data_IF_433826215788
#
_entry.id   IF_433826215788
#
_cell.length_a   1.000
_cell.length_b   1.000
_cell.length_c   1.000
_cell.angle_alpha   90.00
_cell.angle_beta   90.00
_cell.angle_gamma   90.00
#
_symmetry.space_group_name_H-M   'P 1'
#
loop_
_entity.id
_entity.type
_entity.pdbx_description
1 polymer ?
#
# COMPACT_ATOMS: atom_id res chain seq x y z
N UNK A 1 -93.55 -72.07 -61.69
CA UNK A 1 -92.34 -72.09 -62.55
C UNK A 1 -91.40 -70.63 -62.22
N UNK A 2 -90.48 -70.93 -61.24
CA UNK A 2 -89.21 -70.80 -61.47
C UNK A 2 -89.12 -69.21 -60.90
N UNK A 3 -87.70 -68.96 -60.30
CA UNK A 3 -86.83 -67.71 -59.81
C UNK A 3 -87.97 -66.84 -58.79
N UNK A 4 -86.95 -65.99 -57.81
CA UNK A 4 -85.81 -66.07 -57.80
C UNK A 4 -85.32 -65.80 -56.18
N UNK A 5 -84.30 -65.98 -56.00
CA UNK A 5 -83.02 -65.84 -54.67
C UNK A 5 -82.80 -64.46 -54.26
N UNK A 6 -83.07 -63.81 -53.63
CA UNK A 6 -82.60 -62.89 -52.54
C UNK A 6 -81.98 -63.23 -51.89
N UNK A 7 -80.63 -62.66 -51.56
CA UNK A 7 -79.47 -62.67 -50.76
C UNK A 7 -79.58 -61.48 -50.25
N UNK A 8 -79.97 -61.49 -48.92
CA UNK A 8 -79.92 -60.24 -47.81
C UNK A 8 -79.23 -60.74 -46.35
N UNK A 9 -78.67 -59.41 -45.99
CA UNK A 9 -77.49 -59.99 -45.02
C UNK A 9 -77.44 -60.05 -43.73
N UNK A 10 -76.57 -60.81 -43.83
CA UNK A 10 -75.75 -61.23 -41.71
C UNK A 10 -75.75 -60.10 -41.46
N UNK A 11 -76.99 -59.79 -40.56
CA UNK A 11 -76.64 -58.85 -38.92
C UNK A 11 -76.00 -59.15 -38.14
N UNK A 12 -74.84 -58.41 -37.93
CA UNK A 12 -73.52 -58.41 -36.88
C UNK A 12 -74.32 -57.48 -36.04
N UNK A 13 -74.81 -58.36 -34.97
CA UNK A 13 -75.16 -57.77 -34.01
C UNK A 13 -73.87 -57.66 -32.77
N UNK A 14 -74.00 -55.79 -33.05
CA UNK A 14 -72.96 -55.65 -31.78
C UNK A 14 -73.45 -55.63 -30.57
N UNK A 15 -72.99 -56.08 -29.53
CA UNK A 15 -73.51 -55.63 -28.21
C UNK A 15 -73.25 -54.61 -27.42
N UNK A 16 -74.45 -54.10 -26.80
CA UNK A 16 -74.23 -52.50 -26.36
C UNK A 16 -73.44 -52.63 -25.07
N UNK A 17 -72.62 -52.28 -25.02
CA UNK A 17 -71.37 -52.12 -23.75
C UNK A 17 -72.07 -51.20 -22.64
N UNK A 18 -72.85 -51.62 -21.75
CA UNK A 18 -73.43 -50.43 -20.94
C UNK A 18 -71.83 -49.71 -20.43
N UNK A 19 -72.08 -48.52 -21.18
CA UNK A 19 -70.90 -48.02 -21.22
C UNK A 19 -70.81 -46.63 -19.69
N UNK A 20 -70.99 -46.44 -18.97
CA UNK A 20 -71.39 -46.07 -17.54
C UNK A 20 -70.00 -46.72 -16.57
N UNK A 21 -69.57 -47.99 -16.23
CA UNK A 21 -68.80 -48.24 -15.39
C UNK A 21 -67.34 -47.84 -15.79
N UNK A 22 -66.89 -47.50 -16.86
CA UNK A 22 -65.73 -47.26 -16.77
C UNK A 22 -65.45 -45.55 -16.65
N UNK A 23 -65.90 -45.01 -16.81
CA UNK A 23 -66.32 -43.19 -16.24
C UNK A 23 -66.07 -42.94 -14.33
N UNK A 24 -66.81 -44.06 -14.18
CA UNK A 24 -67.13 -44.06 -12.50
C UNK A 24 -65.19 -44.70 -11.81
N UNK A 25 -65.11 -45.77 -12.48
CA UNK A 25 -63.66 -46.54 -12.63
C UNK A 25 -62.69 -44.91 -12.03
N UNK A 26 -62.43 -44.62 -13.47
CA UNK A 26 -61.28 -43.83 -13.97
C UNK A 26 -62.03 -42.54 -13.10
N UNK A 27 -62.88 -41.85 -12.83
CA UNK A 27 -62.87 -40.60 -11.58
C UNK A 27 -62.52 -40.93 -10.05
N UNK A 28 -62.76 -42.27 -9.74
CA UNK A 28 -62.59 -43.09 -8.75
C UNK A 28 -61.15 -42.87 -8.94
N UNK A 29 -60.11 -43.77 -10.01
CA UNK A 29 -58.40 -43.64 -9.44
C UNK A 29 -57.80 -42.70 -9.69
N UNK A 30 -58.87 -41.59 -10.58
CA UNK A 30 -58.45 -39.98 -10.67
C UNK A 30 -58.22 -39.09 -9.52
N UNK A 31 -59.90 -39.46 -8.26
CA UNK A 31 -59.69 -39.32 -7.28
C UNK A 31 -58.86 -39.68 -6.09
N UNK A 32 -58.08 -40.71 -6.27
CA UNK A 32 -57.57 -41.72 -5.06
C UNK A 32 -55.82 -40.95 -5.16
N UNK A 33 -55.68 -41.05 -6.92
CA UNK A 33 -54.54 -40.79 -7.13
C UNK A 33 -54.33 -38.97 -6.76
N UNK A 34 -55.12 -38.30 -6.77
CA UNK A 34 -55.07 -36.87 -6.15
C UNK A 34 -55.38 -36.84 -5.10
N UNK A 35 -55.66 -37.72 -3.99
CA UNK A 35 -55.52 -37.57 -2.48
C UNK A 35 -54.37 -38.27 -2.10
N UNK A 36 -53.62 -39.08 -2.74
CA UNK A 36 -51.79 -39.81 -2.69
C UNK A 36 -51.43 -38.66 -2.68
N UNK A 37 -51.57 -37.75 -3.87
CA UNK A 37 -50.24 -36.59 -4.33
C UNK A 37 -50.65 -35.42 -3.36
N UNK A 38 -51.82 -35.59 -2.71
CA UNK A 38 -52.45 -34.58 -2.06
C UNK A 38 -52.16 -34.64 -0.35
N UNK A 39 -51.61 -36.29 -0.18
CA UNK A 39 -51.38 -36.21 1.07
C UNK A 39 -49.98 -36.60 0.98
N UNK A 40 -49.14 -37.22 0.65
CA UNK A 40 -48.04 -36.95 -0.32
C UNK A 40 -47.27 -36.01 0.25
N UNK A 41 -48.07 -34.57 -0.65
CA UNK A 41 -47.32 -33.19 -0.84
C UNK A 41 -47.95 -32.32 0.63
N UNK A 42 -48.59 -32.93 1.42
CA UNK A 42 -48.89 -32.42 2.72
C UNK A 42 -47.95 -32.68 3.72
N UNK A 43 -47.46 -34.31 3.61
CA UNK A 43 -46.54 -35.09 4.59
C UNK A 43 -45.04 -35.07 4.19
N UNK A 44 -44.57 -34.12 3.31
CA UNK A 44 -43.16 -34.31 2.64
C UNK A 44 -43.48 -32.70 2.21
N UNK A 45 -43.99 -31.63 2.26
CA UNK A 45 -43.81 -30.19 1.70
C UNK A 45 -44.13 -29.39 3.16
N UNK A 46 -45.34 -29.93 3.39
CA UNK A 46 -45.06 -29.06 4.90
C UNK A 46 -44.42 -29.02 6.07
N UNK A 47 -43.40 -30.14 6.40
CA UNK A 47 -42.43 -30.10 6.76
C UNK A 47 -41.23 -29.18 6.30
N UNK A 48 -40.85 -29.70 5.01
CA UNK A 48 -40.00 -28.79 4.46
C UNK A 48 -40.26 -27.22 4.84
N UNK A 49 -41.35 -26.73 4.89
CA UNK A 49 -41.59 -25.13 5.17
C UNK A 49 -41.13 -24.62 6.86
N UNK A 50 -40.53 -25.27 7.56
CA UNK A 50 -40.83 -24.96 9.14
C UNK A 50 -39.14 -25.58 9.28
N UNK A 51 -38.25 -25.84 8.56
CA UNK A 51 -36.95 -25.96 8.85
C UNK A 51 -36.37 -24.24 8.58
N UNK A 52 -36.71 -23.33 9.49
CA UNK A 52 -35.91 -21.71 8.88
C UNK A 52 -34.76 -22.11 9.24
N UNK A 53 -33.93 -22.01 7.84
CA UNK A 53 -32.65 -22.04 7.55
C UNK A 53 -32.45 -20.33 8.03
N UNK A 54 -31.46 -20.91 9.13
CA UNK A 54 -31.77 -19.06 9.61
C UNK A 54 -29.77 -18.98 9.04
N UNK A 55 -29.74 -17.75 8.70
CA UNK A 55 -28.69 -16.87 8.39
C UNK A 55 -28.33 -15.70 9.21
N UNK A 56 -27.23 -15.98 9.93
CA UNK A 56 -26.83 -14.84 10.82
C UNK A 56 -26.11 -14.06 10.16
N UNK A 57 -26.40 -12.70 9.55
CA UNK A 57 -25.39 -11.76 8.86
C UNK A 57 -24.69 -10.97 9.47
N UNK A 58 -23.32 -10.55 10.15
CA UNK A 58 -22.65 -9.75 10.53
C UNK A 58 -22.06 -9.21 9.28
N UNK A 59 -21.84 -7.65 9.38
CA UNK A 59 -21.37 -6.85 8.89
C UNK A 59 -20.38 -5.55 9.40
N UNK A 60 -19.62 -4.97 9.23
CA UNK A 60 -18.40 -4.37 10.27
C UNK A 60 -18.63 -2.82 9.05
N UNK A 61 -18.83 -1.72 9.97
CA UNK A 61 -18.72 -0.51 9.17
C UNK A 61 -17.60 -0.09 10.02
N UNK A 62 -16.55 -0.57 9.10
CA UNK A 62 -15.40 0.19 9.04
C UNK A 62 -15.58 1.89 8.80
N UNK A 63 -15.34 2.90 9.45
CA UNK A 63 -15.46 4.20 8.92
C UNK A 63 -14.83 4.57 7.92
N UNK A 64 -14.97 5.54 6.53
CA UNK A 64 -14.03 5.72 5.09
C UNK A 64 -13.14 6.61 6.03
N UNK A 65 -13.09 7.19 7.20
CA UNK A 65 -11.76 7.59 7.40
C UNK A 65 -10.32 6.79 7.56
N UNK A 66 -10.93 5.47 7.92
CA UNK A 66 -9.68 4.24 8.47
C UNK A 66 -9.15 3.80 7.07
N UNK A 67 -9.93 4.03 5.97
CA UNK A 67 -9.19 3.16 4.38
C UNK A 67 -8.23 4.45 4.08
N UNK A 68 -7.05 4.76 5.02
CA UNK A 68 -5.85 5.25 5.38
C UNK A 68 -5.05 4.54 4.94
N UNK A 69 -4.83 4.19 3.45
CA UNK A 69 -3.70 3.11 2.99
C UNK A 69 -4.33 3.32 1.73
N UNK A 70 -4.51 3.66 0.54
CA UNK A 70 -4.72 3.78 -0.61
C UNK A 70 -4.01 4.93 -1.01
N UNK A 71 -2.34 4.50 -1.06
CA UNK A 71 -1.30 5.09 -1.93
C UNK A 71 -1.58 6.62 -2.38
N UNK A 72 -1.22 6.98 -0.95
CA UNK A 72 -1.14 8.94 -1.63
C UNK A 72 0.09 9.36 -1.60
N UNK A 73 0.19 9.82 -2.58
CA UNK A 73 1.40 10.44 -3.55
C UNK A 73 1.63 11.43 -3.06
N UNK A 74 3.51 10.87 -2.20
CA UNK A 74 4.69 11.39 -1.55
C UNK A 74 4.32 13.06 -1.89
N UNK A 75 3.91 13.79 -0.79
CA UNK A 75 3.57 15.31 -1.23
C UNK A 75 2.86 15.76 -0.33
N UNK A 76 1.56 15.30 0.35
CA UNK A 76 0.80 16.25 1.25
C UNK A 76 0.32 15.55 2.35
N UNK A 77 0.53 15.31 3.72
CA UNK A 77 0.43 14.43 5.00
C UNK A 77 -0.66 16.31 5.18
N UNK A 78 -1.65 16.07 4.97
CA UNK A 78 -3.03 17.31 5.28
C UNK A 78 -4.04 15.86 5.81
N UNK A 79 -4.06 16.24 7.40
CA UNK A 79 -4.92 15.59 8.03
C UNK A 79 -4.95 13.93 8.73
N UNK A 80 -3.71 14.26 9.33
CA UNK A 80 -3.22 13.06 10.07
C UNK A 80 -4.10 12.99 11.12
N UNK A 81 -4.99 11.95 11.14
CA UNK A 81 -6.03 11.66 12.13
C UNK A 81 -5.11 11.85 13.84
N UNK A 82 -5.81 12.58 14.54
CA UNK A 82 -4.55 12.44 15.82
C UNK A 82 -4.88 10.90 16.76
N UNK A 83 -3.43 10.65 16.73
CA UNK A 83 -3.28 9.47 17.67
C UNK A 83 -3.70 9.26 19.04
N UNK A 84 -5.13 9.41 19.29
CA UNK A 84 -5.81 9.32 20.48
C UNK A 84 -7.28 9.34 20.03
N UNK A 85 -7.92 9.90 18.85
CA UNK A 85 -9.28 9.39 18.97
C UNK A 85 -9.48 8.41 18.56
N UNK A 86 -9.80 7.71 19.67
CA UNK A 86 -10.81 5.72 19.73
C UNK A 86 -11.59 6.09 18.76
N UNK A 87 -12.18 5.68 17.55
CA UNK A 87 -12.75 5.81 16.34
C UNK A 87 -12.98 4.64 16.80
N UNK A 88 -14.27 4.35 17.26
CA UNK A 88 -15.15 3.43 17.79
C UNK A 88 -15.21 2.55 16.42
N UNK A 89 -14.53 1.02 15.92
CA UNK A 89 -15.17 0.55 15.03
C UNK A 89 -16.37 -0.34 15.56
N UNK A 90 -17.43 0.62 14.90
CA UNK A 90 -18.57 -0.74 15.05
C UNK A 90 -19.34 -1.52 14.30
N UNK A 91 -19.26 -2.59 15.01
CA UNK A 91 -19.89 -3.90 14.13
C UNK A 91 -21.07 -4.44 14.59
N UNK A 92 -22.23 -3.90 13.31
CA UNK A 92 -23.27 -3.60 13.84
C UNK A 92 -23.87 -5.44 12.93
N UNK A 93 -24.76 -6.15 13.78
CA UNK A 93 -25.22 -7.63 13.55
C UNK A 93 -26.52 -7.90 13.08
N UNK A 94 -26.77 -8.18 12.23
CA UNK A 94 -28.59 -8.74 11.83
C UNK A 94 -28.51 -9.98 12.08
N UNK A 95 -29.51 -10.66 13.09
CA UNK A 95 -29.36 -12.07 13.30
C UNK A 95 -30.91 -12.60 12.92
N UNK A 96 -31.35 -13.58 12.14
CA UNK A 96 -32.42 -13.79 11.93
C UNK A 96 -32.96 -15.15 12.33
N UNK A 97 -31.96 -15.93 13.11
CA UNK A 97 -31.83 -17.48 14.56
C UNK A 97 -32.87 -17.21 15.62
N UNK A 98 -33.88 -18.05 14.99
CA UNK A 98 -35.17 -18.75 16.16
C UNK A 98 -34.31 -18.49 17.04
N UNK A 99 -32.92 -18.66 18.00
CA UNK A 99 -32.35 -18.15 18.54
C UNK A 99 -31.81 -16.99 19.17
N UNK A 100 -32.38 -16.06 19.80
CA UNK A 100 -31.73 -15.06 19.81
C UNK A 100 -30.39 -14.80 20.43
N UNK A 101 -30.37 -16.07 21.70
CA UNK A 101 -28.74 -16.20 22.25
C UNK A 101 -27.87 -16.50 21.57
N UNK A 102 -28.17 -17.68 21.35
CA UNK A 102 -27.25 -18.58 20.44
C UNK A 102 -26.38 -17.60 19.18
N UNK A 103 -27.05 -16.65 18.39
CA UNK A 103 -26.56 -15.89 17.63
C UNK A 103 -25.90 -15.09 17.99
N UNK A 104 -26.04 -14.28 19.04
CA UNK A 104 -25.92 -13.48 20.08
C UNK A 104 -24.12 -14.42 20.06
N UNK A 105 -23.69 -15.30 20.89
CA UNK A 105 -22.52 -15.89 20.73
C UNK A 105 -22.18 -16.38 19.63
N UNK A 106 -22.39 -16.40 18.41
CA UNK A 106 -21.89 -16.79 17.63
C UNK A 106 -21.39 -15.89 16.73
N UNK A 107 -22.08 -14.39 16.61
CA UNK A 107 -21.73 -12.99 16.52
C UNK A 107 -20.55 -12.39 17.50
N UNK A 108 -20.48 -12.65 18.82
CA UNK A 108 -19.77 -12.29 19.76
C UNK A 108 -18.32 -12.92 19.42
N UNK A 109 -18.46 -14.46 19.04
CA UNK A 109 -17.17 -15.32 18.73
C UNK A 109 -16.61 -14.93 17.41
N UNK A 110 -17.17 -13.84 16.31
CA UNK A 110 -16.74 -13.81 15.00
C UNK A 110 -16.23 -12.27 14.89
N UNK A 111 -16.68 -11.31 15.98
CA UNK A 111 -16.44 -10.16 16.29
C UNK A 111 -15.02 -10.34 17.01
N UNK A 112 -14.82 -11.54 18.08
CA UNK A 112 -13.70 -11.42 18.92
C UNK A 112 -12.45 -11.92 17.82
N UNK A 113 -12.86 -12.68 16.63
CA UNK A 113 -11.79 -13.77 15.70
C UNK A 113 -11.32 -12.20 15.03
N UNK A 114 -12.24 -11.40 14.24
CA UNK A 114 -11.99 -10.51 13.46
C UNK A 114 -11.39 -9.24 13.88
N UNK A 115 -11.46 -8.88 15.83
CA UNK A 115 -10.81 -8.35 16.06
C UNK A 115 -9.40 -8.78 16.45
N UNK A 116 -9.40 -9.95 16.75
CA UNK A 116 -7.97 -10.40 17.30
C UNK A 116 -7.25 -10.39 15.83
N UNK A 117 -7.41 -10.89 14.74
CA UNK A 117 -7.17 -10.58 13.51
C UNK A 117 -6.65 -9.25 12.99
N UNK A 118 -7.44 -8.18 12.88
CA UNK A 118 -6.94 -6.75 13.35
C UNK A 118 -6.20 -6.59 13.91
N UNK A 119 -6.02 -6.61 15.31
CA UNK A 119 -5.34 -6.30 15.90
C UNK A 119 -3.53 -6.99 16.06
N UNK A 120 -3.50 -8.24 15.20
CA UNK A 120 -2.16 -9.26 14.56
C UNK A 120 -1.38 -8.00 13.64
N UNK A 121 -2.69 -7.91 12.75
CA UNK A 121 -2.40 -6.80 11.68
C UNK A 121 -1.78 -5.56 11.74
N UNK A 122 -2.49 -4.91 12.76
CA UNK A 122 -2.00 -3.97 12.90
C UNK A 122 -1.04 -3.94 13.90
N UNK A 123 -0.47 -4.42 14.58
CA UNK A 123 0.89 -5.05 15.33
C UNK A 123 1.68 -5.26 14.64
N UNK A 124 1.66 -5.57 13.62
CA UNK A 124 2.83 -6.36 12.40
C UNK A 124 2.66 -5.04 11.64
N UNK A 125 1.76 -4.31 11.29
CA UNK A 125 2.18 -3.00 10.73
C UNK A 125 2.53 -2.18 11.52
N UNK A 126 2.50 -1.87 12.96
CA UNK A 126 3.16 -0.38 13.51
C UNK A 126 4.56 -0.76 13.68
N UNK A 127 4.97 -2.60 14.09
CA UNK A 127 6.11 -3.22 14.36
C UNK A 127 7.32 -3.04 12.94
N UNK A 128 6.62 -3.11 11.88
CA UNK A 128 7.19 -2.61 11.24
C UNK A 128 7.59 -1.15 10.38
N UNK A 129 6.77 -0.56 10.68
CA UNK A 129 6.86 1.01 10.91
C UNK A 129 8.48 1.03 11.91
N UNK A 130 8.17 1.00 12.94
CA UNK A 130 9.11 1.21 14.06
C UNK A 130 10.62 0.46 13.96
N UNK A 131 9.93 -0.57 13.34
CA UNK A 131 11.41 -1.00 12.51
C UNK A 131 12.33 0.11 11.15
N UNK A 132 11.64 0.42 10.47
CA UNK A 132 11.60 1.26 9.88
C UNK A 132 12.36 2.59 9.91
N UNK A 133 11.26 3.11 11.08
CA UNK A 133 12.21 4.77 11.99
C UNK A 133 13.05 4.00 12.96
N UNK A 134 13.31 3.13 13.29
CA UNK A 134 14.82 3.02 13.76
C UNK A 134 15.85 2.79 12.94
N UNK A 135 15.58 1.99 11.80
CA UNK A 135 16.71 1.90 10.70
C UNK A 135 17.03 3.41 10.24
N UNK A 136 15.79 4.32 10.19
CA UNK A 136 16.13 5.91 9.52
C UNK A 136 17.39 6.54 10.95
N UNK A 137 17.32 6.32 12.12
CA UNK A 137 17.80 6.68 13.20
C UNK A 137 18.96 6.56 12.99
N UNK A 138 19.11 5.33 13.15
CA UNK A 138 20.76 4.67 12.85
C UNK A 138 21.18 5.25 11.95
N UNK A 139 20.78 5.46 10.33
CA UNK A 139 21.35 5.93 9.52
C UNK A 139 21.98 7.71 9.65
N UNK A 140 20.53 8.47 10.12
CA UNK A 140 21.11 9.36 10.12
C UNK A 140 21.96 10.03 11.38
N UNK A 141 22.22 8.99 12.39
CA UNK A 141 23.90 8.99 13.79
C UNK A 141 24.83 8.81 12.72
N UNK A 142 24.86 7.68 11.82
CA UNK A 142 26.18 7.54 11.12
C UNK A 142 26.13 8.59 10.09
N UNK A 143 25.64 9.25 9.30
CA UNK A 143 25.61 10.75 8.41
C UNK A 143 26.25 11.49 9.46
N UNK A 144 25.49 11.68 10.51
CA UNK A 144 26.11 13.04 11.75
C UNK A 144 27.48 12.87 11.95
N UNK A 145 27.90 11.63 12.71
CA UNK A 145 29.06 10.86 13.36
C UNK A 145 29.92 11.40 11.97
N UNK A 146 29.90 10.59 10.88
CA UNK A 146 30.79 11.00 9.68
C UNK A 146 30.45 12.67 9.44
N UNK A 147 30.04 13.75 9.62
CA UNK A 147 30.18 15.01 9.19
C UNK A 147 31.14 15.32 10.61
N UNK A 148 31.02 15.31 11.48
CA UNK A 148 31.78 15.76 12.60
C UNK A 148 33.02 14.64 12.40
N UNK A 149 33.03 13.98 12.22
CA UNK A 149 34.56 13.56 11.93
C UNK A 149 35.16 14.40 10.85
N UNK A 150 34.36 14.49 9.55
CA UNK A 150 35.14 15.09 8.45
C UNK A 150 35.25 16.79 9.71
N UNK A 151 35.11 17.28 10.20
CA UNK A 151 34.76 18.27 10.75
C UNK A 151 36.02 18.17 11.51
N UNK A 152 36.02 17.37 12.84
CA UNK A 152 37.68 17.50 13.21
C UNK A 152 38.66 17.03 12.62
N UNK A 153 38.31 16.50 11.46
CA UNK A 153 39.55 15.88 10.58
C UNK A 153 40.18 17.26 9.29
N UNK A 154 39.25 18.06 9.48
CA UNK A 154 39.80 19.34 9.30
C UNK A 154 40.45 20.17 9.65
N UNK A 155 39.85 20.34 11.01
CA UNK A 155 40.30 20.83 12.31
C UNK A 155 42.01 20.47 12.30
N UNK A 156 42.08 19.26 12.72
CA UNK A 156 43.42 18.90 13.17
C UNK A 156 44.34 19.24 11.61
N UNK A 157 44.01 18.96 10.64
CA UNK A 157 44.59 19.50 9.32
C UNK A 157 45.27 21.09 9.26
N UNK A 158 44.13 21.95 10.52
CA UNK A 158 44.77 23.22 10.02
C UNK A 158 45.85 23.64 11.16
N UNK A 159 45.45 22.17 12.36
CA UNK A 159 46.45 22.74 13.77
C UNK A 159 47.63 22.28 13.02
N UNK A 160 47.64 21.22 11.82
CA UNK A 160 49.06 20.18 11.96
C UNK A 160 50.11 21.69 10.65
N UNK A 161 48.98 21.95 10.07
CA UNK A 161 49.21 22.91 8.83
C UNK A 161 50.05 24.39 9.61
N UNK A 162 49.55 24.58 10.50
CA UNK A 162 49.65 25.46 11.55
C UNK A 162 51.01 25.06 12.59
N UNK A 163 51.41 24.31 12.79
CA UNK A 163 52.17 23.45 13.40
C UNK A 163 53.96 23.53 12.80
N UNK A 164 53.65 22.60 11.30
CA UNK A 164 54.21 23.04 10.19
C UNK A 164 54.46 23.86 9.69
N UNK A 165 54.14 25.22 10.05
CA UNK A 165 54.18 26.28 9.38
C UNK A 165 55.64 26.63 9.73
N UNK A 166 56.37 26.61 9.01
CA UNK A 166 58.05 26.48 9.78
C UNK A 166 57.74 28.34 10.29
N UNK A 167 58.19 28.28 11.45
CA UNK A 167 58.34 30.17 12.25
C UNK A 167 60.24 30.16 10.80
N UNK A 168 59.01 31.81 10.31
CA UNK A 168 60.13 32.06 9.23
C UNK A 168 60.77 32.49 9.44
N UNK A 169 61.99 31.91 10.47
CA UNK A 169 63.79 31.73 10.93
C UNK A 169 64.27 31.20 10.18
N UNK A 170 64.32 30.14 8.63
CA UNK A 170 65.18 29.50 8.73
C UNK A 170 64.93 29.73 7.02
N UNK A 171 65.47 30.81 6.73
CA UNK A 171 66.77 31.12 5.58
C UNK A 171 66.43 30.88 4.41
N UNK A 172 65.76 30.52 3.64
CA UNK A 172 65.50 30.87 2.07
C UNK A 172 65.71 32.12 1.81
N UNK A 173 67.03 33.05 1.88
CA UNK A 173 67.39 34.24 1.18
C UNK A 173 66.71 34.24 -0.15
N UNK A 174 65.51 34.45 -0.56
CA UNK A 174 65.45 34.78 -2.00
C UNK A 174 66.72 35.84 -2.09
N UNK A 175 67.79 35.69 -2.94
CA UNK A 175 68.71 36.53 -3.32
C UNK A 175 68.05 38.12 -3.65
N UNK A 176 68.18 39.37 -2.53
CA UNK A 176 66.86 40.33 -3.16
C UNK A 176 67.32 40.48 -4.86
N UNK A 177 66.48 40.75 -5.41
CA UNK A 177 66.77 40.87 -6.33
C UNK A 177 67.54 42.34 -7.03
N UNK A 178 68.62 42.51 -7.20
CA UNK A 178 69.74 43.69 -7.59
C UNK A 178 69.63 44.46 -8.61
N UNK A 179 69.67 45.58 -8.92
CA UNK A 179 68.87 46.57 -9.71
C UNK A 179 70.09 47.52 -9.84
N UNK A 180 71.16 48.11 -10.54
CA UNK A 180 72.09 48.96 -10.60
C UNK A 180 71.61 50.50 -10.06
N UNK A 181 72.52 50.62 -9.50
CA UNK A 181 72.14 52.26 -8.94
C UNK A 181 72.12 52.96 -9.60
N UNK A 182 71.46 53.80 -9.79
CA UNK A 182 71.19 55.22 -10.67
C UNK A 182 72.06 56.06 -10.65
N UNK A 183 72.37 56.11 -9.37
CA UNK A 183 73.71 57.39 -9.25
C UNK A 183 74.77 56.79 -9.52
N UNK A 184 75.50 55.80 -9.21
CA UNK A 184 76.62 54.76 -9.87
C UNK A 184 76.53 55.22 -11.57
N UNK A 185 75.55 54.89 -12.16
CA UNK A 185 75.74 54.91 -13.90
C UNK A 185 75.43 56.21 -14.02
N UNK A 186 75.11 57.14 -13.37
CA UNK A 186 75.38 58.60 -13.62
C UNK A 186 76.85 58.89 -13.16
N UNK A 187 77.47 58.42 -12.41
CA UNK A 187 79.06 58.79 -12.63
C UNK A 187 79.91 57.94 -13.14
N UNK A 188 79.43 56.82 -13.41
CA UNK A 188 80.29 56.56 -14.92
C UNK A 188 79.90 56.93 -16.00
N UNK A 189 78.93 57.79 -16.78
CA UNK A 189 78.37 58.14 -17.11
C UNK A 189 79.49 59.76 -17.46
N UNK A 190 79.20 60.35 -16.11
CA UNK A 190 80.52 61.44 -16.15
C UNK A 190 82.06 61.21 -16.43
N UNK A 191 82.69 59.57 -15.84
CA UNK A 191 83.62 59.60 -15.92
C UNK A 191 84.29 59.40 -17.35
N UNK A 192 83.45 58.39 -18.03
CA UNK A 192 83.48 58.01 -19.55
C UNK A 192 83.48 59.61 -20.32
N UNK A 193 82.37 60.80 -19.93
CA UNK A 193 82.61 62.05 -20.44
C UNK A 193 84.15 62.26 -20.25
N UNK A 194 84.55 62.65 -19.02
CA UNK A 194 85.90 63.10 -19.02
C UNK A 194 86.88 62.42 -19.72
N UNK A 195 86.76 60.89 -19.85
CA UNK A 195 87.77 60.43 -20.31
C UNK A 195 88.05 60.44 -21.68
N UNK A 196 86.84 60.38 -22.59
CA UNK A 196 86.91 61.10 -23.56
C UNK A 196 87.48 62.29 -23.58
N UNK A 197 86.94 63.68 -23.46
CA UNK A 197 87.78 64.96 -23.14
C UNK A 197 89.01 64.79 -22.90
N UNK A 198 89.58 64.39 -22.05
CA UNK A 198 90.95 63.85 -21.43
C UNK A 198 91.66 63.70 -22.94
N UNK A 199 91.42 62.49 -23.66
CA UNK A 199 91.81 62.11 -24.84
C UNK A 199 91.72 63.66 -25.83
N UNK A 200 90.69 63.96 -25.89
CA UNK A 200 90.51 65.25 -27.33
C UNK A 200 91.46 66.57 -26.61
N UNK A 201 92.09 66.57 -25.45
CA UNK A 201 93.25 67.12 -25.09
C UNK A 201 94.36 66.99 -25.47
N UNK A 202 94.79 65.64 -24.80
CA UNK A 202 95.93 64.76 -25.22
C UNK A 202 96.18 65.21 -26.77
N UNK A 203 95.51 65.27 -27.75
CA UNK A 203 95.55 65.46 -28.99
C UNK A 203 96.92 66.53 -29.38
N UNK A 204 96.47 67.56 -29.01
CA UNK A 204 96.97 69.18 -28.80
C UNK A 204 97.48 69.57 -28.00
N UNK A 205 97.87 68.88 -26.81
CA UNK A 205 98.63 69.21 -25.37
C UNK A 205 99.14 68.12 -24.88
N UNK A 206 100.54 68.57 -23.93
CA UNK A 206 101.38 66.99 -23.30
C UNK A 206 100.58 66.81 -22.66
N UNK A 207 100.77 65.96 -21.66
CA UNK A 207 100.66 64.82 -19.93
C UNK A 207 100.36 66.23 -19.24
N UNK A 208 101.53 67.02 -18.91
CA UNK A 208 101.88 67.59 -17.62
C UNK A 208 101.16 69.20 -18.20
N UNK A 209 100.28 69.38 -19.22
CA UNK A 209 99.80 70.80 -19.38
C UNK A 209 98.68 70.69 -18.53
N UNK A 210 98.32 72.23 -17.31
CA UNK A 210 97.68 72.37 -16.57
C UNK A 210 95.92 71.68 -16.60
N UNK A 211 95.48 71.80 -17.82
CA UNK A 211 94.35 71.36 -17.96
C UNK A 211 93.84 69.89 -17.82
N UNK A 212 94.71 69.12 -19.04
CA UNK A 212 94.74 68.07 -18.53
C UNK A 212 94.78 67.45 -17.19
N UNK A 213 95.87 67.73 -16.44
CA UNK A 213 96.11 67.79 -15.21
C UNK A 213 94.62 67.97 -14.49
N UNK A 214 94.01 69.25 -14.15
CA UNK A 214 92.98 68.93 -13.87
C UNK A 214 91.44 68.04 -14.26
N UNK A 215 91.36 67.76 -15.95
CA UNK A 215 90.69 66.50 -15.69
C UNK A 215 90.97 65.43 -15.41
N UNK A 216 92.43 65.07 -15.39
CA UNK A 216 93.13 63.97 -14.50
C UNK A 216 92.33 63.74 -13.03
N UNK A 217 92.91 65.19 -12.32
CA UNK A 217 92.44 65.01 -11.27
C UNK A 217 90.85 64.70 -10.66
N UNK A 218 89.95 65.30 -12.06
CA UNK A 218 88.68 64.75 -11.48
C UNK A 218 87.99 63.62 -11.81
N UNK A 219 88.87 63.26 -12.78
CA UNK A 219 88.57 61.42 -12.95
C UNK A 219 88.70 60.29 -12.04
N UNK A 220 90.05 60.67 -11.16
CA UNK A 220 90.18 60.41 -10.09
C UNK A 220 89.57 60.50 -8.96
N UNK A 221 89.25 61.33 -8.82
CA UNK A 221 87.63 62.07 -7.55
C UNK A 221 86.60 61.52 -7.96
N UNK A 222 86.37 61.41 -9.28
CA UNK A 222 85.06 60.60 -9.89
C UNK A 222 85.27 58.85 -9.37
N UNK A 223 86.35 58.09 -9.62
CA UNK A 223 86.22 56.79 -10.03
C UNK A 223 86.51 56.64 -7.80
N UNK A 224 87.06 57.73 -7.09
CA UNK A 224 87.01 57.39 -5.63
C UNK A 224 85.39 57.39 -5.24
N UNK A 225 84.38 58.69 -5.83
CA UNK A 225 82.88 58.39 -5.73
C UNK A 225 82.50 56.86 -5.83
N UNK A 226 82.99 56.53 -7.37
CA UNK A 226 82.14 55.30 -7.92
C UNK A 226 82.63 54.34 -6.95
N UNK A 227 84.16 54.21 -6.44
CA UNK A 227 84.23 52.93 -5.66
C UNK A 227 83.34 52.89 -4.08
N UNK A 228 83.26 54.35 -3.48
CA UNK A 228 82.29 54.36 -2.53
C UNK A 228 80.65 54.34 -2.33
N UNK A 229 80.01 54.72 -3.85
CA UNK A 229 78.73 54.31 -3.65
C UNK A 229 78.72 52.46 -4.42
N UNK A 230 77.86 51.98 -3.89
CA UNK A 230 77.52 50.11 -4.43
C UNK A 230 76.73 50.50 -5.78
N UNK A 231 77.89 49.59 -6.66
CA UNK A 231 76.98 49.39 -7.97
C UNK A 231 75.74 49.12 -8.22
N UNK A 232 75.09 48.06 -7.32
CA UNK A 232 73.86 47.58 -7.42
C UNK A 232 73.32 47.52 -5.99
N UNK A 233 71.82 47.96 -5.54
CA UNK A 233 70.96 48.39 -4.53
C UNK A 233 69.44 47.45 -4.86
N UNK A 234 69.33 47.08 -3.36
CA UNK A 234 68.09 45.92 -3.51
C UNK A 234 66.70 46.80 -4.37
N UNK A 235 65.81 46.27 -5.05
CA UNK A 235 64.91 46.70 -5.28
C UNK A 235 63.74 46.54 -4.76
N UNK A 236 63.90 47.10 -3.58
CA UNK A 236 62.50 47.40 -2.94
C UNK A 236 61.10 47.76 -3.43
N UNK A 237 61.25 47.94 -4.92
CA UNK A 237 59.67 48.01 -5.37
C UNK A 237 59.53 46.23 -6.02
N UNK A 238 60.11 45.60 -6.09
CA UNK A 238 60.20 44.25 -6.20
C UNK A 238 60.04 43.07 -4.97
N UNK A 239 60.65 43.39 -3.82
CA UNK A 239 59.78 43.06 -2.52
C UNK A 239 58.97 43.46 -1.91
N UNK A 240 58.63 44.58 -2.27
CA UNK A 240 57.15 45.50 -2.22
C UNK A 240 55.94 44.36 -2.81
N UNK A 241 56.06 43.82 -4.09
CA UNK A 241 55.23 43.02 -4.94
C UNK A 241 55.39 42.08 -4.36
N UNK A 242 56.54 41.17 -4.00
CA UNK A 242 56.53 39.72 -3.43
C UNK A 242 55.59 39.87 -2.46
N UNK A 243 55.53 40.77 -1.26
CA UNK A 243 55.26 41.14 0.02
C UNK A 243 53.80 41.03 -0.37
N UNK A 244 53.26 41.99 -1.51
CA UNK A 244 51.79 42.35 -1.59
C UNK A 244 51.17 40.26 -2.17
N UNK A 245 51.50 40.59 -3.11
CA UNK A 245 51.37 38.74 -3.43
C UNK A 245 51.52 37.91 -2.58
N UNK A 246 52.29 37.84 -1.33
CA UNK A 246 52.46 36.94 -0.37
C UNK A 246 51.23 37.04 0.35
N UNK A 247 51.00 38.54 0.43
CA UNK A 247 49.48 39.09 1.88
C UNK A 247 48.16 38.52 0.87
N UNK A 248 48.09 38.58 -0.57
CA UNK A 248 47.07 38.47 -1.62
C UNK A 248 46.70 37.01 -1.04
N UNK A 249 47.81 35.99 -1.67
CA UNK A 249 47.51 34.75 -1.70
C UNK A 249 47.31 34.24 -0.16
N UNK A 250 47.78 34.87 0.88
CA UNK A 250 47.21 34.13 2.60
C UNK A 250 46.02 34.41 2.75
N UNK A 251 45.42 35.81 2.00
CA UNK A 251 43.87 36.40 2.58
C UNK A 251 43.48 35.58 1.57
N UNK A 252 43.59 34.92 0.47
CA UNK A 252 42.93 34.30 -0.77
C UNK A 252 42.24 32.81 0.50
N UNK A 253 43.52 32.02 0.78
CA UNK A 253 44.24 30.84 1.42
C UNK A 253 42.58 31.09 3.05
N UNK A 254 42.79 32.25 3.44
CA UNK A 254 42.20 32.64 4.96
C UNK A 254 40.48 32.35 4.45
N UNK A 255 40.14 32.84 3.60
CA UNK A 255 38.87 32.85 2.74
C UNK A 255 38.46 31.39 2.26
N UNK A 256 39.14 30.92 1.83
CA UNK A 256 38.95 29.81 1.77
C UNK A 256 38.82 28.46 2.55
N UNK A 257 39.76 28.61 3.86
CA UNK A 257 39.19 27.76 5.10
C UNK A 257 38.53 28.58 5.73
N UNK A 258 37.74 29.04 5.61
CA UNK A 258 36.70 30.28 6.37
C UNK A 258 35.17 29.79 5.78
N UNK A 259 35.26 29.58 4.45
CA UNK A 259 34.28 29.28 3.72
C UNK A 259 33.93 27.72 3.96
N UNK A 260 35.29 26.89 3.69
CA UNK A 260 35.36 25.35 4.25
C UNK A 260 34.71 24.89 5.39
N UNK A 261 34.84 25.65 6.13
CA UNK A 261 34.94 25.55 7.79
C UNK A 261 33.54 25.75 7.93
N UNK A 262 32.72 26.91 7.52
CA UNK A 262 31.22 27.39 6.98
C UNK A 262 30.21 26.05 6.57
N UNK A 263 30.69 25.55 5.16
CA UNK A 263 30.21 24.32 4.75
C UNK A 263 30.22 23.29 5.52
N UNK A 264 30.93 23.01 6.05
CA UNK A 264 31.05 21.65 7.08
C UNK A 264 30.54 21.83 8.46
N UNK A 265 30.45 22.82 9.05
CA UNK A 265 29.77 23.29 10.15
C UNK A 265 27.83 23.09 9.90
N UNK A 266 27.74 24.04 8.47
CA UNK A 266 26.25 23.95 8.69
C UNK A 266 26.01 22.36 7.77
N UNK A 267 26.66 21.85 7.26
CA UNK A 267 26.82 20.46 7.44
C UNK A 267 26.24 19.44 8.39
N UNK A 268 27.08 19.83 9.65
CA UNK A 268 27.07 18.92 10.69
C UNK A 268 25.51 19.59 11.86
N UNK A 269 25.16 21.05 11.40
CA UNK A 269 23.95 21.20 11.90
C UNK A 269 22.86 20.53 11.26
N UNK A 270 22.83 20.72 9.60
CA UNK A 270 22.08 20.22 8.58
C UNK A 270 21.77 18.44 9.24
N UNK A 271 22.52 17.48 9.25
CA UNK A 271 22.36 16.13 10.47
C UNK A 271 22.13 16.04 11.78
N UNK A 272 21.91 17.11 12.20
CA UNK A 272 21.97 17.16 13.41
C UNK A 272 20.41 16.94 13.24
N UNK A 273 19.93 18.04 12.76
CA UNK A 273 18.57 18.26 12.28
C UNK A 273 17.31 17.13 11.50
N UNK A 274 18.58 16.47 11.15
CA UNK A 274 17.66 15.27 10.60
C UNK A 274 17.81 13.71 11.41
N UNK A 275 18.80 13.71 12.64
CA UNK A 275 18.48 13.06 13.90
C UNK A 275 17.64 13.08 14.24
N UNK A 276 17.45 14.32 14.60
CA UNK A 276 16.08 14.96 15.70
C UNK A 276 14.58 15.00 14.94
N UNK A 277 14.76 15.04 13.76
CA UNK A 277 13.17 14.74 13.07
C UNK A 277 13.46 12.98 13.10
N UNK A 278 14.08 12.67 12.57
CA UNK A 278 13.85 10.75 12.71
C UNK A 278 13.85 10.75 14.52
N UNK A 279 14.43 10.92 15.29
CA UNK A 279 14.20 10.44 16.75
C UNK A 279 12.51 10.30 17.09
N UNK A 280 12.47 12.18 16.73
CA UNK A 280 10.56 12.31 16.99
C UNK A 280 9.55 11.27 16.21
N UNK A 281 10.15 10.84 14.60
CA UNK A 281 9.58 9.81 13.94
C UNK A 281 9.09 8.46 15.07
N UNK A 282 10.36 8.08 15.53
CA UNK A 282 10.77 7.08 16.42
C UNK A 282 9.90 6.92 17.57
N UNK A 283 10.11 7.83 18.17
CA UNK A 283 9.05 8.73 19.42
C UNK A 283 7.42 8.44 18.82
N UNK A 284 7.22 9.01 17.99
CA UNK A 284 5.67 8.89 17.90
C UNK A 284 5.28 7.34 17.10
N UNK A 285 6.24 6.49 16.61
CA UNK A 285 5.82 5.55 16.27
C UNK A 285 6.00 4.26 17.63
N UNK A 286 6.90 4.79 18.68
CA UNK A 286 5.96 4.35 20.07
C UNK A 286 5.15 4.59 20.48
N UNK A 287 4.52 5.74 20.51
CA UNK A 287 3.50 6.27 21.31
C UNK A 287 2.29 5.48 20.29
N UNK A 288 2.27 5.52 18.73
CA UNK A 288 1.41 4.95 18.38
C UNK A 288 1.06 3.48 19.07
N UNK A 289 2.30 2.77 18.95
CA UNK A 289 2.21 1.28 19.78
C UNK A 289 1.77 1.11 21.07
N UNK A 290 1.87 2.00 21.80
CA UNK A 290 1.65 2.00 22.91
C UNK A 290 -0.26 2.34 22.93
N UNK A 291 -0.58 3.20 21.88
CA UNK A 291 -1.56 3.91 22.19
C UNK A 291 -3.15 2.78 21.70
N UNK A 292 -2.60 1.50 20.85
CA UNK A 292 -3.39 0.86 20.23
C UNK A 292 -4.85 0.66 20.02
N UNK A 293 -5.29 -0.29 19.10
CA UNK A 293 -6.71 0.06 18.33
C UNK A 293 -7.73 -0.31 19.56
N UNK A 294 -8.50 0.72 19.86
CA UNK A 294 -9.51 0.48 20.66
C UNK A 294 -11.05 0.09 20.10
N UNK A 295 -11.08 -1.24 19.81
CA UNK A 295 -11.94 -2.32 19.26
C UNK A 295 -13.47 -2.40 20.16
N UNK A 296 -14.35 -1.74 19.65
CA UNK A 296 -16.04 -1.79 20.65
C UNK A 296 -16.88 -2.38 19.58
N UNK A 297 -17.56 -3.63 19.93
CA UNK A 297 -18.38 -4.36 19.50
C UNK A 297 -20.07 -3.71 20.34
N UNK A 298 -20.64 -2.98 18.88
CA UNK A 298 -22.27 -2.77 19.14
C UNK A 298 -23.05 -3.73 18.24
N UNK A 299 -23.81 -4.02 19.08
CA UNK A 299 -25.02 -4.82 18.32
C UNK A 299 -25.72 -3.92 17.98
N UNK A 300 -25.76 -3.80 16.76
CA UNK A 300 -27.13 -2.98 15.91
C UNK A 300 -28.31 -3.75 16.57
N UNK A 301 -29.51 -3.04 17.41
CA UNK A 301 -31.04 -3.76 17.55
C UNK A 301 -30.83 -3.82 16.42
N UNK A 302 -31.76 -5.20 16.26
CA UNK A 302 -32.55 -6.17 15.21
C UNK A 302 -33.17 -5.38 14.54
N UNK A 303 -33.01 -5.20 13.17
CA UNK A 303 -33.72 -4.74 11.73
C UNK A 303 -34.70 -5.77 12.25
N UNK A 304 -35.89 -4.97 12.02
CA UNK A 304 -36.96 -5.92 12.78
C UNK A 304 -37.59 -6.79 11.52
N UNK A 305 -37.93 -8.18 11.70
CA UNK A 305 -38.00 -9.00 10.56
C UNK A 305 -38.68 -8.78 9.59
N UNK A 306 -38.21 -9.08 8.09
CA UNK A 306 -38.34 -8.74 6.91
C UNK A 306 -40.02 -9.10 7.21
N UNK A 307 -41.36 -8.36 6.69
CA UNK A 307 -42.91 -8.33 7.07
C UNK A 307 -42.35 -9.98 5.97
N UNK A 308 -43.68 -11.32 6.61
CA UNK A 308 -43.61 -11.98 6.13
C UNK A 308 -43.96 -11.92 4.54
N UNK A 309 -42.94 -12.41 3.86
CA UNK A 309 -43.25 -12.53 2.63
C UNK A 309 -45.01 -13.11 2.04
N UNK A 310 -45.71 -12.27 1.90
CA UNK A 310 -47.22 -13.09 2.18
C UNK A 310 -46.85 -13.39 0.45
N UNK A 311 -46.84 -14.54 0.32
CA UNK A 311 -47.03 -16.05 -0.77
C UNK A 311 -48.61 -16.08 -0.69
N UNK A 312 -49.03 -14.75 -1.62
CA UNK A 312 -50.52 -14.80 -1.54
C UNK A 312 -51.05 -16.08 -2.39
N UNK A 313 -51.63 -16.66 -1.67
CA UNK A 313 -52.14 -18.03 -2.11
C UNK A 313 -52.40 -18.34 -3.59
N UNK A 314 -52.79 -17.17 -4.58
CA UNK A 314 -52.92 -17.46 -5.86
C UNK A 314 -51.34 -17.72 -5.80
N UNK A 315 -50.35 -17.22 -5.73
CA UNK A 315 -49.19 -17.91 -6.63
C UNK A 315 -48.92 -19.35 -6.16
N UNK A 316 -48.94 -19.51 -5.06
CA UNK A 316 -48.79 -20.88 -4.63
C UNK A 316 -49.60 -21.64 -5.03
N UNK A 317 -51.29 -21.45 -5.64
CA UNK A 317 -51.76 -22.13 -6.46
C UNK A 317 -51.18 -22.12 -7.61
N UNK A 318 -50.83 -21.32 -8.49
CA UNK A 318 -50.00 -21.33 -9.55
C UNK A 318 -48.67 -22.17 -9.38
N UNK A 319 -48.28 -22.02 -8.89
CA UNK A 319 -46.64 -22.63 -8.63
C UNK A 319 -47.09 -24.48 -8.26
N UNK A 320 -48.34 -24.55 -7.48
CA UNK A 320 -48.63 -25.85 -7.40
C UNK A 320 -49.35 -26.72 -8.55
N UNK A 321 -49.83 -26.05 -9.16
CA UNK A 321 -50.55 -26.35 -10.55
C UNK A 321 -49.40 -26.95 -11.62
N UNK A 322 -48.19 -25.60 -11.48
CA UNK A 322 -47.49 -25.73 -12.60
C UNK A 322 -46.29 -27.12 -12.44
N UNK A 323 -46.33 -27.16 -10.85
CA UNK A 323 -45.53 -28.11 -10.37
C UNK A 323 -46.14 -29.43 -10.63
N UNK A 324 -47.26 -29.55 -10.31
CA UNK A 324 -48.41 -30.83 -10.56
C UNK A 324 -48.40 -31.26 -11.70
N UNK A 325 -48.76 -30.10 -13.06
CA UNK A 325 -47.94 -30.87 -14.06
C UNK A 325 -46.54 -30.89 -14.94
N UNK A 326 -46.05 -30.07 -14.08
CA UNK A 326 -44.26 -30.55 -14.73
C UNK A 326 -44.08 -31.87 -13.44
N UNK A 327 -44.68 -32.70 -12.33
CA UNK A 327 -44.06 -33.60 -11.97
C UNK A 327 -44.79 -34.70 -12.76
N UNK A 328 -46.07 -34.83 -13.55
CA UNK A 328 -46.69 -35.90 -14.40
C UNK A 328 -45.48 -35.94 -15.31
N UNK A 329 -45.02 -34.54 -15.73
CA UNK A 329 -44.35 -35.27 -17.04
C UNK A 329 -42.46 -35.35 -16.59
N UNK A 330 -42.59 -35.30 -14.88
CA UNK A 330 -40.84 -35.05 -14.27
C UNK A 330 -40.93 -35.92 -13.25
N UNK A 331 -41.52 -37.06 -12.66
CA UNK A 331 -41.49 -38.13 -12.23
C UNK A 331 -40.05 -38.44 -12.30
N UNK A 332 -39.38 -39.07 -13.60
CA UNK A 332 -38.68 -39.49 -14.22
C UNK A 332 -37.03 -38.52 -13.72
N UNK A 333 -37.01 -37.27 -13.34
CA UNK A 333 -35.78 -36.37 -13.29
C UNK A 333 -35.26 -35.83 -12.39
N UNK A 334 -36.45 -35.56 -11.70
CA UNK A 334 -36.27 -34.72 -10.45
C UNK A 334 -35.77 -35.69 -9.40
N UNK A 335 -34.78 -36.56 -8.88
CA UNK A 335 -34.68 -37.21 -7.48
C UNK A 335 -33.26 -36.49 -7.18
N UNK A 336 -32.87 -35.32 -7.65
CA UNK A 336 -31.64 -34.76 -7.39
C UNK A 336 -31.01 -33.27 -7.12
N UNK A 337 -31.91 -32.07 -7.36
CA UNK A 337 -31.57 -30.43 -7.03
C UNK A 337 -32.81 -29.65 -6.87
N UNK A 338 -33.36 -30.39 -5.23
CA UNK A 338 -34.46 -29.26 -4.60
C UNK A 338 -34.18 -29.32 -3.30
N UNK A 339 -33.07 -28.96 -2.63
CA UNK A 339 -32.69 -27.99 -1.45
C UNK A 339 -32.96 -26.30 -2.04
N UNK A 340 -33.69 -25.67 -1.82
CA UNK A 340 -34.49 -24.68 -2.06
C UNK A 340 -33.92 -24.01 -1.03
N UNK A 341 -32.60 -23.54 -1.15
CA UNK A 341 -32.05 -22.80 -0.01
C UNK A 341 -32.98 -21.36 0.41
N UNK A 342 -33.30 -20.84 1.18
CA UNK A 342 -34.15 -19.83 1.23
C UNK A 342 -33.61 -18.55 1.12
N UNK A 343 -34.20 -17.74 0.46
CA UNK A 343 -33.54 -16.55 0.00
C UNK A 343 -32.56 -16.29 1.03
N UNK A 344 -30.81 -16.20 1.03
CA UNK A 344 -29.86 -15.55 1.84
C UNK A 344 -30.88 -14.16 1.29
N UNK A 345 -30.59 -12.77 2.13
CA UNK A 345 -30.72 -11.65 1.47
C UNK A 345 -28.91 -11.64 1.18
N UNK A 346 -29.01 -11.27 -0.12
CA UNK A 346 -27.61 -11.07 -0.94
C UNK A 346 -26.92 -10.15 -0.42
N UNK A 347 -25.39 -10.32 -0.09
CA UNK A 347 -24.87 -9.04 0.64
C UNK A 347 -24.93 -7.97 -0.51
N UNK A 348 -25.02 -7.82 -1.56
CA UNK A 348 -25.63 -6.64 -2.13
C UNK A 348 -26.97 -5.97 -1.70
N UNK A 349 -28.19 -6.58 -1.44
CA UNK A 349 -29.36 -6.69 -1.19
C UNK A 349 -28.92 -5.82 0.22
N UNK A 350 -28.25 -5.93 1.09
CA UNK A 350 -28.17 -5.48 2.38
C UNK A 350 -27.40 -4.14 2.62
N UNK A 351 -26.16 -4.33 1.79
CA UNK A 351 -25.70 -3.18 1.59
C UNK A 351 -26.38 -2.31 0.93
N UNK A 352 -27.74 -2.82 -0.23
CA UNK A 352 -28.11 -1.60 -0.70
C UNK A 352 -29.13 -1.01 0.43
N UNK A 353 -29.58 -1.86 1.45
CA UNK A 353 -30.59 -0.76 2.69
C UNK A 353 -29.78 -0.50 3.67
N UNK A 354 -28.42 -0.66 3.94
CA UNK A 354 -27.93 -0.42 5.10
C UNK A 354 -26.81 0.62 5.09
N UNK A 355 -26.20 0.53 3.93
CA UNK A 355 -25.28 1.73 2.87
C UNK A 355 -23.46 0.91 3.61
N UNK A 356 -23.75 -0.47 4.20
CA UNK A 356 -22.62 -0.88 4.95
C UNK A 356 -21.93 -1.88 4.29
N UNK A 357 -21.01 -2.39 4.85
CA UNK A 357 -20.23 -3.15 4.05
C UNK A 357 -20.13 -4.41 4.32
N UNK A 358 -19.74 -5.57 4.19
CA UNK A 358 -20.32 -7.02 4.65
C UNK A 358 -19.40 -7.91 4.33
N UNK A 359 -18.49 -8.36 5.68
CA UNK A 359 -17.36 -9.16 5.95
C UNK A 359 -17.89 -11.03 5.81
N UNK A 360 -18.96 -10.94 6.08
CA UNK A 360 -19.20 -12.76 5.97
C UNK A 360 -20.83 -13.24 6.17
N UNK A 361 -21.30 -14.39 5.84
CA UNK A 361 -22.35 -14.53 6.04
C UNK A 361 -21.92 -15.82 6.78
N UNK A 362 -22.46 -16.46 8.03
CA UNK A 362 -22.35 -17.17 8.58
C UNK A 362 -23.87 -18.43 8.44
N UNK A 363 -23.70 -19.22 7.37
CA UNK A 363 -25.38 -20.14 7.72
C UNK A 363 -24.83 -20.94 8.96
N UNK A 364 -26.18 -20.59 9.58
CA UNK A 364 -26.36 -21.59 10.59
C UNK A 364 -26.59 -22.54 10.23
N UNK A 365 -25.76 -23.79 10.92
CA UNK A 365 -25.60 -25.43 10.34
C UNK A 365 -26.75 -25.86 10.42
N UNK A 366 -27.21 -26.51 9.35
CA UNK A 366 -28.68 -27.22 9.56
C UNK A 366 -28.42 -28.25 11.07
N UNK A 367 -29.30 -27.77 11.57
CA UNK A 367 -28.77 -28.95 12.70
C UNK A 367 -29.14 -30.29 12.38
N UNK A 368 -27.58 -30.61 12.72
CA UNK A 368 -27.76 -32.65 12.45
C UNK A 368 -28.65 -33.00 12.50
N UNK A 369 -29.19 -33.16 10.96
CA UNK A 369 -30.54 -34.16 11.78
C UNK A 369 -30.38 -35.34 12.72
N UNK A 370 -31.00 -35.17 14.09
CA UNK A 370 -31.37 -36.63 14.88
C UNK A 370 -30.95 -37.76 14.24
N UNK A 371 -30.51 -38.97 14.73
CA UNK A 371 -30.93 -39.96 14.03
C UNK A 371 -31.92 -40.45 14.37
N UNK A 372 -33.10 -40.12 14.49
CA UNK A 372 -34.30 -40.33 14.91
C UNK A 372 -35.01 -39.79 13.53
N UNK A 373 -34.42 -38.53 12.96
CA UNK A 373 -35.26 -37.69 11.88
C UNK A 373 -34.58 -38.60 11.07
N UNK A 374 -33.22 -39.00 11.16
CA UNK A 374 -32.62 -39.75 9.76
C UNK A 374 -33.69 -41.00 9.58
N UNK A 375 -33.83 -42.22 10.80
CA UNK A 375 -34.62 -43.03 10.53
C UNK A 375 -36.18 -42.87 10.05
N UNK A 376 -36.79 -41.49 10.13
CA UNK A 376 -37.76 -41.75 9.96
C UNK A 376 -38.01 -40.75 8.60
N UNK A 377 -37.11 -40.64 7.79
CA UNK A 377 -36.81 -40.09 6.44
C UNK A 377 -36.89 -41.24 5.63
N UNK A 378 -35.69 -42.19 5.92
CA UNK A 378 -35.78 -43.73 5.44
C UNK A 378 -36.65 -44.30 5.19
N UNK A 379 -37.54 -44.46 6.38
CA UNK A 379 -39.13 -44.81 6.08
C UNK A 379 -39.93 -44.79 5.42
N UNK A 380 -40.52 -43.24 5.38
CA UNK A 380 -40.77 -42.74 4.55
C UNK A 380 -40.48 -42.91 3.47
N UNK A 381 -39.39 -42.92 2.81
CA UNK A 381 -38.77 -43.12 1.61
C UNK A 381 -39.05 -44.58 1.01
N UNK A 382 -39.10 -45.36 1.77
CA UNK A 382 -39.30 -46.94 1.68
C UNK A 382 -40.90 -46.75 1.10
N UNK A 383 -41.69 -46.10 2.10
CA UNK A 383 -43.24 -46.76 1.31
C UNK A 383 -43.21 -45.67 0.72
N UNK A 384 -42.45 -44.52 0.34
CA UNK A 384 -42.94 -43.52 -1.00
C UNK A 384 -42.63 -44.86 -2.08
N UNK A 385 -41.77 -45.26 -2.58
CA UNK A 385 -41.16 -46.03 -3.13
C UNK A 385 -41.87 -46.82 -3.90
N UNK A 386 -42.54 -47.58 -2.89
CA UNK A 386 -43.30 -48.76 -2.59
C UNK A 386 -44.64 -48.33 -3.37
N UNK A 387 -45.65 -47.43 -2.75
CA UNK A 387 -46.17 -46.61 -3.79
C UNK A 387 -46.32 -46.50 -4.79
N UNK A 388 -45.27 -46.01 -4.86
CA UNK A 388 -45.03 -45.43 -6.26
C UNK A 388 -44.99 -46.90 -7.03
N UNK A 389 -43.86 -47.80 -6.96
CA UNK A 389 -44.16 -48.96 -7.78
C UNK A 389 -45.40 -49.81 -8.15
N UNK A 390 -45.98 -49.65 -6.60
CA UNK A 390 -47.34 -50.37 -6.97
C UNK A 390 -48.64 -49.62 -7.96
N UNK A 391 -48.34 -48.28 -7.84
CA UNK A 391 -49.19 -47.48 -8.74
C UNK A 391 -48.76 -47.64 -9.91
N UNK A 392 -47.55 -48.22 -10.27
CA UNK A 392 -46.37 -47.96 -11.80
C UNK A 392 -47.40 -49.27 -12.40
N UNK A 393 -47.21 -50.09 -11.12
CA UNK A 393 -47.86 -51.93 -11.62
C UNK A 393 -49.18 -51.57 -12.14
N UNK A 394 -50.32 -51.25 -11.20
CA UNK A 394 -51.81 -51.07 -11.04
C UNK A 394 -52.68 -50.38 -12.35
N UNK A 395 -52.00 -49.15 -12.92
CA UNK A 395 -52.55 -48.35 -13.38
C UNK A 395 -52.13 -49.50 -14.75
N UNK A 396 -50.93 -49.69 -15.63
CA UNK A 396 -51.33 -50.58 -16.80
C UNK A 396 -52.23 -51.96 -16.55
N UNK A 397 -52.35 -52.64 -15.23
CA UNK A 397 -52.81 -53.75 -15.63
C UNK A 397 -54.35 -53.66 -15.49
N UNK A 398 -55.18 -52.12 -14.70
CA UNK A 398 -56.64 -51.60 -14.50
C UNK A 398 -56.69 -51.38 -16.65
N UNK A 399 -55.85 -50.65 -16.98
CA UNK A 399 -55.68 -50.40 -18.49
C UNK A 399 -56.39 -51.69 -19.62
N UNK A 400 -55.10 -52.44 -19.05
CA UNK A 400 -55.22 -54.00 -20.11
C UNK A 400 -56.41 -54.53 -19.36
N UNK A 401 -56.81 -54.78 -18.05
CA UNK A 401 -58.22 -55.01 -18.12
C UNK A 401 -59.63 -54.20 -18.51
N UNK A 402 -59.58 -52.90 -18.97
CA UNK A 402 -60.40 -52.05 -19.56
C UNK A 402 -60.18 -52.05 -21.00
N UNK A 403 -59.18 -52.41 -21.78
CA UNK A 403 -59.07 -52.71 -23.14
C UNK A 403 -59.72 -54.10 -23.48
N UNK A 404 -59.04 -54.87 -22.54
CA UNK A 404 -59.59 -56.63 -22.83
C UNK A 404 -61.05 -56.74 -22.41
N UNK A 405 -61.73 -55.66 -22.03
CA UNK A 405 -63.36 -56.00 -21.71
C UNK A 405 -63.76 -57.53 -20.99
N UNK A 406 -62.75 -57.69 -20.35
CA UNK A 406 -63.43 -58.91 -19.35
C UNK A 406 -64.30 -58.29 -17.94
#
# INVERSE_FOLDING_TARGET
MSKMEWIHPQQTVRPRSNGKVPVLLCLFVAGMTALVVYRWGHEKWLPVRAKPTYTATAYIVEHPGDVLGGTAAPGRVQGVAQPGAAVPHRVPFVNTDADPQRAREAADSMAELYVGDRRKEWRSRVEGQRIEARRSVEQARREHDESVARLEAFEQKLRYADAKQPSATTDVKSRPSMVTNPRWLELERQSVALIKRRKELLDDRTHLHPAVREVSDKIVELERRMADIPREIPDSQAEAEIEASRRRVAERLEKEYQRRLAELTAAVEQTKKTCEEAELAERRAMQWMQSGPQYSVEHARLVENPPPVDYGWRRLMWTTLAAGLMMAFGAGSLSLGAGIEPPVATAAEVRAKTGKSIIGTIPADDPTPDAAEIGRQRRIRRTTIVLGLLLMVACPAVAIWGVLGI
#
